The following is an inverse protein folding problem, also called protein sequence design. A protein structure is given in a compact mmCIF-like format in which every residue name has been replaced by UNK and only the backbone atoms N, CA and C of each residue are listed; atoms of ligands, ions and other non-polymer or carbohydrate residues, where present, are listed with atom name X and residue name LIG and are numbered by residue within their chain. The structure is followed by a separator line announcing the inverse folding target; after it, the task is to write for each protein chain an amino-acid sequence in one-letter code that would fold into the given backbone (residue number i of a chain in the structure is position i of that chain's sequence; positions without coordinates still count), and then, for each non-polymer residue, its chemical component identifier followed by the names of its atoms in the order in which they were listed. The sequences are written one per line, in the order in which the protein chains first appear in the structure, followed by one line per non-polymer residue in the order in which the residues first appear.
data_IF_980050275333
#
_entry.id   IF_980050275333
#
_cell.length_a   1.000
_cell.length_b   1.000
_cell.length_c   1.000
_cell.angle_alpha   90.00
_cell.angle_beta   90.00
_cell.angle_gamma   90.00
#
_symmetry.space_group_name_H-M   'P 1'
#
loop_
_entity.id
_entity.type
_entity.pdbx_description
1 polymer ?
#
# COMPACT_ATOMS: atom_id res chain seq x y z
N UNK A 1 11.04 15.08 2.84
CA UNK A 1 11.96 14.33 1.78
C UNK A 1 13.12 14.91 2.40
N UNK A 2 14.01 14.53 2.19
CA UNK A 2 15.86 14.63 2.39
C UNK A 2 16.82 15.58 1.23
N UNK A 3 17.35 16.31 1.18
CA UNK A 3 18.47 16.79 0.46
C UNK A 3 19.90 16.89 0.89
N UNK A 4 20.91 16.50 0.29
CA UNK A 4 22.40 16.64 0.44
C UNK A 4 23.15 17.64 1.15
N UNK A 5 23.25 17.66 1.99
CA UNK A 5 24.05 18.52 2.37
C UNK A 5 25.47 18.65 2.31
N UNK A 6 25.91 19.42 0.50
CA UNK A 6 26.75 19.80 0.14
C UNK A 6 27.77 21.38 0.71
N UNK A 7 28.72 21.23 0.65
CA UNK A 7 29.73 22.11 1.19
C UNK A 7 29.34 23.30 1.20
N UNK A 8 29.09 24.13 0.12
CA UNK A 8 28.57 25.44 -0.68
C UNK A 8 27.62 25.69 0.16
N UNK A 9 26.81 24.75 0.42
CA UNK A 9 25.21 24.63 0.92
C UNK A 9 25.46 25.43 2.57
N UNK A 10 26.21 24.13 3.13
CA UNK A 10 26.97 24.31 4.65
C UNK A 10 27.52 25.68 5.18
N UNK A 11 28.05 26.52 3.93
CA UNK A 11 29.05 28.00 3.53
C UNK A 11 27.73 28.64 4.09
N UNK A 12 26.66 28.82 2.74
CA UNK A 12 25.95 29.43 2.91
C UNK A 12 24.69 29.77 3.90
N UNK A 13 24.33 28.24 4.60
CA UNK A 13 23.88 28.24 6.01
C UNK A 13 24.61 28.71 7.22
N UNK A 14 25.86 28.31 6.91
CA UNK A 14 26.60 29.06 8.22
C UNK A 14 26.53 30.29 9.19
N UNK A 15 26.11 31.02 8.14
CA UNK A 15 25.82 32.89 8.90
C UNK A 15 24.64 33.44 9.36
N UNK A 16 23.76 31.98 9.36
CA UNK A 16 22.53 31.87 9.56
C UNK A 16 22.58 31.65 11.15
N UNK A 17 23.04 30.65 11.77
CA UNK A 17 23.30 29.99 13.02
C UNK A 17 23.24 31.54 13.67
N UNK A 18 22.33 31.20 14.94
CA UNK A 18 22.07 31.99 15.93
C UNK A 18 20.86 33.27 15.53
N UNK A 19 20.83 33.41 14.07
CA UNK A 19 19.32 34.44 13.91
C UNK A 19 18.46 33.46 13.40
N UNK A 20 18.82 32.77 12.84
CA UNK A 20 17.09 31.96 12.05
C UNK A 20 16.20 31.70 13.39
N UNK A 21 15.23 31.61 12.75
CA UNK A 21 14.23 31.10 14.00
C UNK A 21 14.24 29.50 14.26
N UNK A 22 14.84 28.89 13.43
CA UNK A 22 14.58 26.96 13.64
C UNK A 22 15.79 27.05 14.33
N UNK A 23 16.09 26.34 15.98
CA UNK A 23 17.17 26.02 16.36
C UNK A 23 17.60 24.73 15.55
N UNK A 24 17.13 23.60 15.05
CA UNK A 24 17.50 22.75 14.01
C UNK A 24 18.23 22.60 13.50
N UNK A 25 18.47 24.23 12.44
CA UNK A 25 19.68 24.49 11.86
C UNK A 25 21.18 24.02 12.35
N UNK A 26 21.39 24.79 13.03
CA UNK A 26 22.12 24.44 14.43
C UNK A 26 22.45 22.72 14.09
N UNK A 27 21.75 22.10 15.16
CA UNK A 27 22.14 20.70 15.18
C UNK A 27 23.10 20.01 13.52
N UNK A 28 22.03 20.08 12.50
CA UNK A 28 22.94 19.33 11.12
C UNK A 28 24.14 20.38 10.82
N UNK A 29 24.23 21.44 11.26
CA UNK A 29 25.66 22.06 10.47
C UNK A 29 26.90 21.69 11.93
N UNK A 30 26.32 22.06 12.68
CA UNK A 30 27.23 21.47 14.47
C UNK A 30 27.87 20.05 13.95
N UNK A 31 26.57 18.92 13.51
CA UNK A 31 27.02 17.99 13.40
C UNK A 31 27.57 16.92 12.66
N UNK A 32 27.83 17.93 11.57
CA UNK A 32 28.26 17.83 9.91
C UNK A 32 27.70 16.69 9.40
N UNK A 33 25.93 16.43 9.48
CA UNK A 33 25.39 15.56 8.77
C UNK A 33 25.56 15.50 7.19
N UNK A 34 25.68 14.43 6.53
CA UNK A 34 25.36 14.56 5.05
C UNK A 34 24.14 14.50 4.63
N UNK A 35 22.87 15.00 5.08
CA UNK A 35 21.38 14.81 4.56
C UNK A 35 21.32 16.31 5.47
N UNK A 36 20.33 16.90 5.30
CA UNK A 36 19.39 17.88 5.53
C UNK A 36 17.98 17.73 5.31
N UNK A 37 16.79 18.07 6.31
CA UNK A 37 15.47 17.72 5.98
C UNK A 37 14.91 19.04 5.00
N UNK A 38 14.08 18.48 3.86
CA UNK A 38 13.80 19.84 3.35
C UNK A 38 12.97 20.61 3.92
N UNK A 39 12.09 20.09 4.75
CA UNK A 39 11.45 21.35 5.52
C UNK A 39 11.89 22.42 6.67
N UNK A 40 13.60 22.42 6.87
CA UNK A 40 14.25 23.07 7.49
C UNK A 40 14.81 24.10 6.49
N UNK A 41 15.21 23.92 5.12
CA UNK A 41 15.40 24.64 4.41
C UNK A 41 14.28 25.49 3.94
N UNK A 42 12.93 24.59 3.57
CA UNK A 42 11.84 25.94 3.52
C UNK A 42 11.52 26.66 4.81
N UNK A 43 11.73 26.23 6.27
CA UNK A 43 11.41 27.65 7.12
C UNK A 43 12.83 28.49 6.91
N UNK A 44 13.84 28.42 6.57
CA UNK A 44 14.57 29.28 6.12
C UNK A 44 14.30 30.17 5.21
N UNK A 45 14.31 29.60 4.05
CA UNK A 45 13.63 30.29 3.10
C UNK A 45 12.57 31.11 3.30
N UNK A 46 11.50 30.88 3.80
CA UNK A 46 10.29 31.42 4.42
C UNK A 46 10.33 32.56 5.19
N UNK A 47 11.64 32.56 6.08
CA UNK A 47 11.98 33.52 7.09
C UNK A 47 13.10 34.64 6.70
N UNK A 48 13.99 34.14 5.45
CA UNK A 48 14.36 35.22 5.18
C UNK A 48 13.66 36.18 3.57
N UNK A 49 12.51 36.12 3.75
CA UNK A 49 11.94 36.69 3.15
C UNK A 49 10.51 37.30 3.66
N UNK A 50 10.53 37.08 4.72
CA UNK A 50 10.03 37.98 5.86
C UNK A 50 10.80 39.27 6.27
N UNK A 51 9.73 40.15 6.52
CA UNK A 51 10.16 41.44 7.01
C UNK A 51 11.21 41.91 8.01
N UNK A 52 11.33 40.91 8.94
CA UNK A 52 11.78 40.42 10.05
C UNK A 52 12.80 39.72 9.41
N UNK A 53 13.13 39.17 8.76
CA UNK A 53 13.99 38.16 8.29
C UNK A 53 15.22 39.29 7.40
N UNK A 54 14.85 39.70 6.71
CA UNK A 54 15.38 40.57 5.15
C UNK A 54 15.44 41.51 6.63
N UNK A 55 15.72 42.13 7.64
CA UNK A 55 16.07 43.13 8.60
C UNK A 55 17.18 42.61 9.28
N UNK A 56 17.12 41.45 9.57
CA UNK A 56 18.27 40.81 10.22
C UNK A 56 19.42 40.04 9.55
N UNK A 57 18.89 40.19 8.08
CA UNK A 57 20.37 39.70 7.12
C UNK A 57 20.79 40.81 6.23
N UNK A 58 19.94 41.69 6.47
CA UNK A 58 20.74 43.54 6.15
C UNK A 58 21.72 43.67 7.41
N UNK A 59 21.14 43.34 8.48
CA UNK A 59 21.77 44.26 9.60
C UNK A 59 23.46 43.01 9.91
N UNK A 60 23.51 42.24 8.53
CA UNK A 60 24.43 41.42 8.89
C UNK A 60 25.31 41.52 7.68
N UNK A 61 24.89 42.30 6.88
CA UNK A 61 25.24 42.11 5.56
C UNK A 61 24.88 41.04 4.59
N UNK A 62 24.17 40.79 4.63
CA UNK A 62 23.60 39.26 4.07
C UNK A 62 22.65 39.57 3.04
N UNK A 63 22.76 39.05 1.41
CA UNK A 63 21.40 38.98 0.53
C UNK A 63 20.04 38.55 1.01
N UNK A 64 19.19 38.65 0.92
CA UNK A 64 17.85 37.60 1.66
C UNK A 64 18.15 36.69 0.06
N UNK A 65 18.42 37.55 -1.19
CA UNK A 65 18.03 36.42 -2.53
C UNK A 65 18.81 35.08 -2.32
N UNK A 66 20.04 35.03 -1.61
CA UNK A 66 21.00 34.04 -1.67
C UNK A 66 20.30 32.92 -0.60
N UNK A 67 19.56 33.35 -0.14
CA UNK A 67 18.53 32.12 0.81
C UNK A 67 16.97 31.94 0.04
N UNK A 68 16.82 32.27 -1.12
CA UNK A 68 15.65 31.56 -1.75
C UNK A 68 15.74 30.25 -1.81
N UNK A 69 14.43 29.77 -1.67
CA UNK A 69 14.13 28.33 -1.96
C UNK A 69 15.27 27.91 -3.21
N UNK A 70 15.26 28.46 -4.59
CA UNK A 70 15.94 28.31 -5.53
C UNK A 70 17.76 28.29 -5.35
N UNK A 71 18.13 29.03 -4.65
CA UNK A 71 19.68 29.71 -4.37
C UNK A 71 19.81 28.71 -2.99
N UNK A 72 19.07 27.81 -2.64
CA UNK A 72 19.37 27.10 -1.21
C UNK A 72 19.34 25.73 -2.02
N UNK A 73 18.43 25.19 -2.99
CA UNK A 73 18.33 24.08 -3.48
C UNK A 73 19.36 24.04 -5.07
N UNK A 74 19.90 24.92 -5.13
CA UNK A 74 21.19 25.34 -6.57
C UNK A 74 22.25 24.16 -5.89
N UNK A 75 22.37 23.01 -6.94
CA UNK A 75 23.26 22.07 -6.67
C UNK A 75 23.86 21.17 -5.89
N UNK A 76 22.75 20.91 -5.23
CA UNK A 76 22.30 19.67 -4.16
C UNK A 76 21.35 18.61 -4.68
N UNK A 77 21.51 17.29 -4.13
CA UNK A 77 20.76 16.32 -4.77
C UNK A 77 19.55 16.14 -3.36
N UNK A 78 18.51 15.97 -4.34
CA UNK A 78 17.23 15.35 -3.62
C UNK A 78 17.15 13.98 -3.19
N UNK A 79 16.85 13.55 -1.99
CA UNK A 79 16.74 11.87 -1.91
C UNK A 79 18.31 11.05 -2.33
N UNK A 80 18.89 11.58 -1.57
CA UNK A 80 20.13 10.74 -1.97
C UNK A 80 20.83 9.29 -1.54
N UNK A 81 19.25 8.77 -0.56
CA UNK A 81 19.37 7.84 -0.33
C UNK A 81 18.84 6.82 -0.68
N UNK A 82 17.66 7.23 -2.00
CA UNK A 82 16.96 6.58 -2.18
C UNK A 82 17.31 5.32 -2.98
N UNK A 83 16.56 3.93 -2.07
CA UNK A 83 16.74 2.80 -2.46
C UNK A 83 15.20 2.89 -3.29
N UNK A 84 15.27 2.50 -4.92
CA UNK A 84 14.14 2.54 -5.57
C UNK A 84 13.44 1.13 -5.00
N UNK A 85 12.28 1.05 -4.89
CA UNK A 85 12.08 -0.52 -4.63
C UNK A 85 12.25 -1.47 -5.62
N UNK A 86 12.60 -2.53 -5.52
CA UNK A 86 13.12 -3.66 -6.44
C UNK A 86 11.97 -3.46 -7.48
N UNK A 87 12.23 -3.42 -8.96
CA UNK A 87 11.39 -3.68 -10.11
C UNK A 87 10.52 -5.16 -9.99
N UNK A 88 9.31 -5.13 -9.92
CA UNK A 88 9.22 -6.15 -10.26
C UNK A 88 8.71 -6.67 -11.93
N UNK A 89 8.75 -7.48 -12.57
CA UNK A 89 8.25 -7.15 -13.83
C UNK A 89 6.83 -7.91 -14.00
N UNK A 90 6.22 -7.30 -14.81
CA UNK A 90 4.64 -7.64 -15.11
C UNK A 90 5.01 -9.09 -15.03
N UNK A 91 4.29 -9.97 -14.69
CA UNK A 91 4.02 -11.66 -15.07
C UNK A 91 3.75 -11.67 -16.76
N UNK A 92 4.30 -12.84 -16.83
CA UNK A 92 4.39 -13.13 -18.95
C UNK A 92 3.07 -13.25 -18.44
N UNK A 93 2.52 -13.51 -20.38
CA UNK A 93 0.97 -13.51 -20.30
C UNK A 93 0.55 -14.82 -20.22
N UNK A 94 1.28 -16.08 -20.46
CA UNK A 94 0.99 -17.26 -20.22
C UNK A 94 0.67 -17.79 -18.88
N UNK A 95 1.42 -17.24 -17.94
CA UNK A 95 1.08 -17.22 -16.45
C UNK A 95 -0.55 -16.57 -16.05
N UNK A 96 -0.46 -14.85 -16.83
CA UNK A 96 -2.08 -14.58 -16.21
C UNK A 96 -2.79 -15.16 -17.25
N UNK A 97 -2.86 -15.99 -18.27
CA UNK A 97 -3.88 -17.18 -18.72
C UNK A 97 -4.12 -18.33 -17.98
N UNK A 98 -3.24 -18.83 -17.43
CA UNK A 98 -3.42 -19.74 -16.58
C UNK A 98 -3.71 -19.86 -15.53
N UNK A 99 -3.86 -18.86 -14.85
CA UNK A 99 -3.95 -17.96 -13.78
C UNK A 99 -5.75 -17.82 -13.88
N UNK A 100 -6.25 -16.88 -15.15
CA UNK A 100 -7.81 -16.56 -15.08
C UNK A 100 -8.62 -18.09 -15.55
N UNK A 101 -7.55 -18.79 -16.09
CA UNK A 101 -8.39 -20.26 -16.28
C UNK A 101 -8.32 -21.24 -14.99
N UNK A 102 -7.62 -20.97 -13.77
CA UNK A 102 -7.86 -21.02 -12.89
C UNK A 102 -9.35 -20.90 -11.95
N UNK A 103 -8.91 -19.53 -12.14
CA UNK A 103 -9.94 -18.92 -11.66
C UNK A 103 -11.66 -18.72 -11.63
N UNK A 104 -11.96 -19.01 -13.50
CA UNK A 104 -12.83 -19.52 -13.97
C UNK A 104 -13.15 -20.65 -13.48
N UNK A 105 -12.49 -22.08 -13.86
CA UNK A 105 -12.88 -22.98 -13.13
C UNK A 105 -13.12 -23.14 -11.77
N UNK A 106 -12.72 -22.26 -10.48
CA UNK A 106 -12.82 -22.36 -9.04
C UNK A 106 -14.45 -21.54 -9.19
N UNK A 107 -14.54 -20.36 -9.90
CA UNK A 107 -15.66 -19.53 -9.85
C UNK A 107 -16.73 -20.96 -10.23
N UNK A 108 -16.95 -21.79 -11.39
CA UNK A 108 -18.04 -22.55 -12.05
C UNK A 108 -17.72 -23.56 -10.51
N UNK A 109 -17.03 -23.99 -10.08
CA UNK A 109 -17.32 -25.06 -9.02
C UNK A 109 -18.13 -24.65 -7.77
N UNK A 110 -18.01 -23.16 -7.60
CA UNK A 110 -18.81 -22.60 -6.68
C UNK A 110 -20.14 -22.71 -6.96
N UNK A 111 -20.61 -22.05 -8.51
CA UNK A 111 -21.62 -21.91 -9.10
C UNK A 111 -22.47 -22.95 -8.74
N UNK A 112 -21.75 -24.18 -9.23
CA UNK A 112 -22.16 -25.31 -9.54
C UNK A 112 -22.67 -26.23 -7.56
N UNK A 113 -22.02 -25.81 -7.34
CA UNK A 113 -22.26 -26.33 -5.94
C UNK A 113 -23.46 -25.57 -5.20
N UNK A 114 -23.55 -23.88 -5.26
CA UNK A 114 -24.44 -23.24 -4.85
C UNK A 114 -25.93 -23.83 -5.41
N UNK A 115 -25.86 -24.02 -7.02
CA UNK A 115 -27.43 -24.83 -7.40
C UNK A 115 -27.81 -26.07 -7.32
N UNK A 116 -26.55 -27.08 -7.11
CA UNK A 116 -26.62 -28.30 -6.46
C UNK A 116 -27.49 -28.46 -5.07
N UNK A 117 -27.25 -27.72 -4.20
CA UNK A 117 -27.64 -27.57 -3.17
C UNK A 117 -29.38 -26.85 -3.53
N UNK A 118 -29.13 -25.55 -3.75
CA UNK A 118 -30.53 -24.95 -3.75
C UNK A 118 -31.84 -25.96 -5.09
N UNK A 119 -30.88 -26.64 -6.01
CA UNK A 119 -31.63 -27.19 -6.65
C UNK A 119 -32.60 -28.51 -6.26
N UNK A 120 -31.26 -29.29 -5.01
CA UNK A 120 -31.85 -30.26 -4.55
C UNK A 120 -33.08 -30.26 -3.48
N UNK A 121 -32.56 -29.03 -2.89
CA UNK A 121 -33.40 -28.80 -1.67
C UNK A 121 -35.18 -28.26 -2.19
N UNK A 122 -34.68 -27.15 -3.57
CA UNK A 122 -36.09 -27.11 -3.74
C UNK A 122 -36.96 -27.97 -4.28
N UNK A 123 -36.10 -29.15 -5.14
CA UNK A 123 -36.69 -30.70 -5.25
C UNK A 123 -37.43 -31.07 -4.70
N UNK A 124 -36.65 -31.14 -3.19
CA UNK A 124 -37.19 -31.82 -2.14
C UNK A 124 -38.47 -31.28 -1.47
N UNK A 125 -38.50 -29.61 -1.57
CA UNK A 125 -39.72 -29.13 -0.77
C UNK A 125 -40.99 -29.24 -2.13
N UNK A 126 -40.71 -29.48 -3.29
CA UNK A 126 -41.36 -29.48 -3.76
C UNK A 126 -42.17 -31.29 -4.27
N UNK A 127 -41.36 -32.09 -3.89
CA UNK A 127 -41.94 -33.08 -4.03
C UNK A 127 -42.59 -33.55 -2.70
N UNK A 128 -42.34 -32.80 -1.29
CA UNK A 128 -42.78 -33.20 -0.15
C UNK A 128 -44.18 -32.04 -0.47
N UNK A 129 -44.47 -31.75 -1.27
CA UNK A 129 -46.51 -30.74 -1.27
C UNK A 129 -47.39 -32.01 -2.00
N UNK A 130 -46.84 -33.59 -2.38
CA UNK A 130 -47.77 -34.22 -2.46
C UNK A 130 -47.79 -35.16 -1.58
N UNK A 131 -47.09 -35.32 -0.48
CA UNK A 131 -47.02 -36.32 0.76
C UNK A 131 -48.49 -35.85 1.40
N UNK A 132 -48.95 -34.41 1.50
CA UNK A 132 -49.74 -34.25 2.88
C UNK A 132 -49.25 -33.08 4.03
N UNK A 133 -47.78 -33.37 4.16
CA UNK A 133 -47.09 -32.72 5.39
C UNK A 133 -47.52 -31.57 5.77
N UNK A 134 -47.22 -31.52 7.19
CA UNK A 134 -47.23 -30.27 7.51
C UNK A 134 -46.22 -29.43 7.00
N UNK A 135 -46.52 -28.26 7.22
CA UNK A 135 -45.28 -26.94 6.62
C UNK A 135 -43.57 -27.37 7.11
N UNK A 136 -44.04 -27.75 8.61
CA UNK A 136 -42.92 -27.92 9.45
C UNK A 136 -41.97 -28.98 9.13
N UNK A 137 -42.81 -30.22 8.63
CA UNK A 137 -41.80 -31.34 8.31
C UNK A 137 -41.53 -31.36 7.05
N UNK A 138 -42.00 -30.45 5.97
CA UNK A 138 -41.10 -30.20 4.78
C UNK A 138 -40.13 -29.35 4.86
N UNK A 139 -40.37 -28.51 5.56
CA UNK A 139 -39.25 -27.94 5.84
C UNK A 139 -37.61 -28.48 6.37
N UNK A 140 -38.04 -29.33 7.52
CA UNK A 140 -37.15 -29.93 8.07
C UNK A 140 -36.63 -31.32 6.99
N UNK A 141 -37.29 -31.56 6.11
CA UNK A 141 -36.73 -32.18 5.25
C UNK A 141 -35.75 -31.97 4.15
N UNK A 142 -36.54 -30.55 3.79
CA UNK A 142 -35.38 -29.99 2.63
C UNK A 142 -34.40 -29.24 3.52
N UNK A 143 -34.54 -29.15 4.38
CA UNK A 143 -33.18 -28.71 5.21
C UNK A 143 -32.35 -29.83 5.70
N UNK A 144 -32.72 -31.07 6.04
CA UNK A 144 -32.08 -32.06 5.66
C UNK A 144 -30.98 -32.57 4.60
N UNK A 145 -31.88 -32.42 3.28
CA UNK A 145 -31.45 -32.79 1.88
C UNK A 145 -30.84 -31.67 1.41
N UNK A 146 -30.80 -30.41 1.80
CA UNK A 146 -29.34 -29.12 1.84
C UNK A 146 -27.89 -29.73 2.33
N UNK A 147 -28.32 -30.40 3.65
CA UNK A 147 -27.62 -30.34 4.70
C UNK A 147 -26.41 -31.45 3.89
N UNK A 148 -26.95 -32.33 3.04
CA UNK A 148 -26.96 -33.95 2.91
C UNK A 148 -25.56 -33.84 1.59
N UNK A 149 -26.20 -32.62 0.59
CA UNK A 149 -25.93 -32.35 -0.54
C UNK A 149 -24.69 -31.61 -0.11
N UNK A 150 -25.12 -30.45 0.45
CA UNK A 150 -23.51 -29.85 1.13
C UNK A 150 -22.63 -29.98 1.53
N UNK A 151 -22.46 -31.49 2.62
CA UNK A 151 -21.53 -32.34 2.93
C UNK A 151 -20.71 -33.23 1.24
N UNK A 152 -21.90 -33.43 0.41
CA UNK A 152 -21.20 -34.20 -0.28
C UNK A 152 -20.14 -33.41 -0.97
N UNK A 153 -20.68 -31.79 -1.73
CA UNK A 153 -20.11 -31.01 -2.36
C UNK A 153 -18.73 -30.54 -1.56
N UNK A 154 -19.39 -30.31 0.14
CA UNK A 154 -17.95 -29.99 0.57
C UNK A 154 -16.69 -30.95 0.61
N UNK A 155 -17.10 -32.24 0.95
CA UNK A 155 -16.16 -33.41 0.63
C UNK A 155 -15.20 -33.28 -0.79
N UNK A 156 -16.07 -32.65 -1.63
CA UNK A 156 -15.21 -32.98 -3.04
C UNK A 156 -14.73 -32.06 -3.41
N UNK A 157 -14.92 -30.90 -3.10
CA UNK A 157 -14.54 -29.39 -3.00
C UNK A 157 -12.96 -29.68 -2.10
N UNK A 158 -13.11 -30.41 -0.48
CA UNK A 158 -11.65 -30.81 0.34
C UNK A 158 -10.91 -31.73 -0.80
N UNK A 159 -11.56 -32.04 -1.02
CA UNK A 159 -10.80 -33.17 -2.39
C UNK A 159 -9.96 -32.69 -2.88
N UNK A 160 -10.65 -31.68 -3.84
CA UNK A 160 -9.72 -30.89 -5.02
C UNK A 160 -9.03 -30.22 -4.28
N UNK A 161 -9.35 -29.58 -2.83
CA UNK A 161 -7.82 -28.27 -2.50
C UNK A 161 -7.07 -28.97 -2.25
N UNK A 162 -6.66 -30.14 -2.32
CA UNK A 162 -5.45 -31.31 -1.43
C UNK A 162 -5.32 -31.30 -2.77
N UNK A 163 -5.78 -32.13 -3.71
CA UNK A 163 -4.66 -32.10 -4.83
C UNK A 163 -3.68 -30.50 -5.71
N UNK A 164 -4.94 -29.03 -5.25
CA UNK A 164 -4.02 -28.62 -5.77
C UNK A 164 -2.89 -27.64 -4.97
N UNK A 165 -2.67 -28.39 -3.80
CA UNK A 165 -1.39 -27.95 -2.64
C UNK A 165 -0.33 -27.75 -3.86
N UNK A 166 0.50 -26.85 -4.09
CA UNK A 166 1.99 -26.61 -4.90
C UNK A 166 2.62 -27.59 -3.93
N UNK A 167 3.44 -28.83 -5.00
CA UNK A 167 4.21 -29.57 -3.93
C UNK A 167 5.79 -28.49 -3.57
N UNK A 168 5.79 -28.12 -2.05
CA UNK A 168 7.15 -27.48 -1.98
C UNK A 168 8.29 -27.25 -2.41
N UNK A 169 8.54 -26.60 -3.17
CA UNK A 169 9.63 -26.66 -3.85
C UNK A 169 10.97 -27.65 -2.88
N UNK A 170 11.43 -28.28 -3.36
CA UNK A 170 13.23 -28.94 -2.95
C UNK A 170 13.94 -27.74 -3.32
N UNK A 171 14.74 -27.70 -1.73
CA UNK A 171 15.40 -27.10 -1.68
C UNK A 171 17.05 -27.46 -1.56
#
# INVERSE_FOLDING_TARGET
LTISLEYHLVETLRPLVGIAPDASLEQYISASASTIPYDVLQSVSRWARSSAGISALRSRSLNPQDYSMIALLAGVTTSPERKFPPYTPPAEPEVIAAQRAAERKAIAALINGLLSIGGAAFAAFWASGSTGWPQQWRALFTLLVAILVASAEGGLYFIWLERHKPSKPRQ
#
